data_IF_102506728724
#
_entry.id   IF_102506728724
#
_cell.length_a   1.000
_cell.length_b   1.000
_cell.length_c   1.000
_cell.angle_alpha   90.00
_cell.angle_beta   90.00
_cell.angle_gamma   90.00
#
_symmetry.space_group_name_H-M   'P 1'
#
loop_
_entity.id
_entity.type
_entity.pdbx_description
1 polymer ?
#
# COMPACT_ATOMS: atom_id res chain seq x y z
N UNK A 1 6.15 -1.69 -9.37
CA UNK A 1 6.42 -0.85 -8.55
C UNK A 1 6.04 -0.91 -7.03
N UNK A 2 7.34 -1.58 -6.43
CA UNK A 2 7.30 -1.74 -4.59
C UNK A 2 6.44 -0.82 -4.15
N UNK A 3 5.59 -1.34 -3.00
CA UNK A 3 4.96 -0.04 -2.04
C UNK A 3 5.67 -0.75 -0.35
N UNK A 4 6.40 0.43 0.12
CA UNK A 4 6.99 0.20 1.67
C UNK A 4 6.63 0.70 2.76
N UNK A 5 6.42 0.30 3.62
CA UNK A 5 6.04 1.20 5.17
C UNK A 5 7.21 2.14 5.08
N UNK A 6 6.93 2.88 6.12
CA UNK A 6 7.72 3.72 7.15
C UNK A 6 9.13 2.67 7.75
N UNK A 7 8.82 2.20 8.15
CA UNK A 7 9.41 1.00 8.87
C UNK A 7 10.78 0.05 7.76
N UNK A 8 10.23 0.60 6.78
CA UNK A 8 11.16 0.24 5.41
C UNK A 8 10.90 -1.55 4.90
N UNK A 9 9.33 -2.04 5.28
CA UNK A 9 9.00 -2.98 5.25
C UNK A 9 8.21 -3.14 4.15
N UNK A 10 8.16 -4.48 3.51
CA UNK A 10 7.07 -4.57 2.00
C UNK A 10 5.70 -4.72 2.35
N UNK A 11 5.01 -3.95 1.73
CA UNK A 11 3.39 -3.96 2.04
C UNK A 11 2.79 -4.44 1.00
N UNK A 12 3.45 -4.01 -0.04
CA UNK A 12 2.77 -4.39 -1.24
C UNK A 12 3.23 -4.03 -2.35
N UNK A 13 2.61 -3.94 -3.82
CA UNK A 13 2.90 -3.68 -5.05
C UNK A 13 1.43 -3.30 -5.72
N UNK A 14 2.03 -1.93 -6.03
CA UNK A 14 1.17 -0.88 -6.77
C UNK A 14 0.35 -1.80 -8.29
N UNK A 15 -0.83 -1.57 -8.43
CA UNK A 15 -2.04 -2.54 -9.40
C UNK A 15 -1.88 -1.39 -10.45
N UNK A 16 -2.79 0.10 -10.12
CA UNK A 16 -3.15 1.18 -10.82
C UNK A 16 -3.75 1.92 -9.39
N UNK A 17 -3.84 3.28 -9.81
CA UNK A 17 -4.87 4.55 -8.85
C UNK A 17 -6.39 3.79 -9.40
N UNK A 18 -7.28 3.90 -8.19
CA UNK A 18 -8.54 3.90 -8.30
C UNK A 18 -8.78 5.54 -7.56
N UNK A 19 -9.46 6.18 -9.05
CA UNK A 19 -9.58 7.43 -8.79
C UNK A 19 -8.15 8.37 -8.60
N UNK A 20 -8.30 9.63 -8.31
CA UNK A 20 -7.43 10.34 -7.75
C UNK A 20 -6.66 10.62 -6.48
N UNK A 21 -7.40 9.75 -5.75
CA UNK A 21 -6.57 9.48 -4.37
C UNK A 21 -6.41 8.07 -3.84
N UNK A 22 -6.45 7.15 -3.97
CA UNK A 22 -6.42 6.31 -3.68
C UNK A 22 -5.57 5.33 -4.63
N UNK A 23 -4.13 4.25 -4.06
CA UNK A 23 -3.59 3.45 -4.69
C UNK A 23 -4.23 2.15 -4.58
N UNK A 24 -4.37 1.53 -5.60
CA UNK A 24 -4.67 -0.12 -5.53
C UNK A 24 -3.09 -0.95 -5.26
N UNK A 25 -3.33 -1.55 -4.17
CA UNK A 25 -2.22 -2.67 -4.14
C UNK A 25 -2.80 -4.07 -5.31
N UNK A 26 -1.78 -4.63 -5.98
CA UNK A 26 -2.53 -5.85 -6.61
C UNK A 26 -2.35 -7.23 -5.44
N UNK A 27 -3.60 -7.71 -5.55
CA UNK A 27 -3.65 -9.40 -4.51
C UNK A 27 -2.98 -10.19 -4.86
N UNK A 28 -2.03 -10.93 -6.29
CA UNK A 28 -1.06 -11.47 -6.25
C UNK A 28 0.26 -11.13 -5.83
N UNK A 29 0.20 -9.71 -4.60
CA UNK A 29 0.92 -9.80 -4.04
C UNK A 29 1.38 -10.77 -2.51
N UNK A 30 2.31 -11.16 -2.00
CA UNK A 30 2.27 -12.32 -1.13
C UNK A 30 1.84 -11.61 0.15
N UNK A 31 1.75 -10.15 0.63
CA UNK A 31 1.27 -9.34 1.59
C UNK A 31 -0.34 -9.28 1.12
N UNK A 32 -0.26 -9.64 0.26
CA UNK A 32 -2.26 -8.83 0.46
C UNK A 32 -3.16 -10.12 0.05
N UNK A 33 -2.97 -11.24 0.75
CA UNK A 33 -3.50 -12.04 1.15
C UNK A 33 -4.38 -12.39 0.03
N UNK A 34 -4.02 -12.26 -1.43
CA UNK A 34 -5.65 -13.06 -1.98
C UNK A 34 -6.48 -11.76 -2.69
N UNK A 35 -6.46 -10.84 -1.95
CA UNK A 35 -7.41 -9.25 -2.25
C UNK A 35 -6.42 -8.36 -2.70
N UNK A 36 -7.39 -7.11 -3.54
CA UNK A 36 -6.94 -5.78 -3.89
C UNK A 36 -7.11 -4.76 -2.12
N UNK A 37 -6.24 -4.15 -2.17
CA UNK A 37 -5.90 -3.21 -0.79
C UNK A 37 -6.14 -2.26 -1.53
N UNK A 38 -6.55 -0.90 -0.97
CA UNK A 38 -6.68 0.03 -1.29
C UNK A 38 -6.07 1.00 -0.26
N UNK A 39 -5.25 2.09 -0.73
CA UNK A 39 -4.52 2.94 0.28
C UNK A 39 -4.56 3.90 0.14
N UNK A 40 -4.69 5.27 0.45
CA UNK A 40 -4.87 6.46 0.59
C UNK A 40 -3.30 7.15 -0.08
N UNK A 41 -3.58 7.71 -0.93
CA UNK A 41 -2.13 8.80 -1.44
C UNK A 41 -1.34 9.58 -0.46
N UNK A 42 -2.31 10.02 0.34
CA UNK A 42 -1.91 11.32 1.33
C UNK A 42 -1.27 9.80 2.43
N UNK A 43 -1.02 9.14 2.16
CA UNK A 43 0.25 8.26 2.65
C UNK A 43 1.66 7.92 2.13
N UNK A 44 1.24 8.83 0.92
CA UNK A 44 2.68 8.73 0.15
C UNK A 44 3.16 9.75 0.68
N UNK A 45 4.57 9.50 1.48
CA UNK A 45 6.07 10.12 1.40
C UNK A 45 6.43 10.49 0.39
N UNK A 46 7.09 9.81 -0.39
CA UNK A 46 7.58 10.10 -1.54
C UNK A 46 7.71 8.91 -2.59
N UNK A 47 8.43 8.75 -3.45
CA UNK A 47 7.79 8.45 -4.63
C UNK A 47 9.33 7.94 -5.05
N UNK A 48 10.45 7.40 -5.54
CA UNK A 48 11.27 6.49 -6.21
C UNK A 48 11.83 5.91 -6.78
N UNK A 49 12.62 4.85 -6.60
CA UNK A 49 12.16 3.63 -6.91
C UNK A 49 11.22 2.38 -6.65
N UNK A 50 10.64 2.67 -5.34
CA UNK A 50 9.82 2.63 -4.78
C UNK A 50 8.67 3.56 -4.32
N UNK A 51 7.37 2.91 -3.53
CA UNK A 51 6.57 3.92 -3.20
C UNK A 51 6.75 4.27 -1.66
N UNK A 52 7.34 5.10 -0.72
CA UNK A 52 7.09 5.17 0.38
C UNK A 52 6.23 5.49 1.07
N UNK A 53 5.89 5.41 2.43
CA UNK A 53 4.66 5.29 2.70
C UNK A 53 4.75 6.20 4.33
N UNK A 54 4.01 7.10 4.79
CA UNK A 54 4.32 7.41 6.17
C UNK A 54 3.96 6.45 7.16
N UNK A 55 3.11 5.59 6.82
CA UNK A 55 2.40 4.41 7.90
C UNK A 55 3.34 3.26 8.21
N UNK A 56 3.03 2.74 9.37
CA UNK A 56 3.97 1.65 9.47
C UNK A 56 3.31 0.44 8.91
N UNK A 57 3.93 -0.90 8.66
CA UNK A 57 3.70 -2.12 8.12
C UNK A 57 2.69 -2.71 8.82
N UNK A 58 2.02 -2.17 9.63
CA UNK A 58 1.48 -2.66 11.23
C UNK A 58 -0.13 -1.75 10.68
N UNK A 59 0.25 -0.14 11.05
CA UNK A 59 -0.83 0.90 10.36
C UNK A 59 -1.45 0.29 8.96
N UNK A 60 -0.70 -0.56 7.81
CA UNK A 60 -0.85 -0.20 6.57
C UNK A 60 -1.92 -1.87 6.48
N UNK A 61 -1.81 -2.23 7.43
CA UNK A 61 -2.10 -4.11 7.11
C UNK A 61 -3.42 -3.85 8.41
N UNK A 62 -3.42 -3.43 9.16
CA UNK A 62 -4.83 -2.84 10.33
C UNK A 62 -5.60 -1.67 9.35
N UNK A 63 -5.18 -1.07 8.54
CA UNK A 63 -6.42 -0.25 7.56
C UNK A 63 -7.07 -1.15 7.07
N UNK A 64 -6.04 -2.46 6.33
CA UNK A 64 -7.08 -3.12 4.93
C UNK A 64 -8.13 -4.21 5.72
N UNK A 65 -8.44 -4.19 7.36
CA UNK A 65 -9.06 -5.20 8.41
C UNK A 65 -10.17 -4.19 8.66
N UNK A 66 -10.11 -2.61 8.66
CA UNK A 66 -11.20 -2.03 8.98
C UNK A 66 -11.73 -1.54 7.40
N UNK A 67 -10.91 -1.58 6.17
CA UNK A 67 -11.87 -1.23 5.10
C UNK A 67 -12.60 -2.46 4.68
N UNK A 68 -12.85 -4.06 4.74
CA UNK A 68 -13.52 -4.76 4.56
C UNK A 68 -14.65 -5.34 5.75
#
# INVERSE_FOLDING_TARGET
MEVRSSDGLHVGTVDHMEGDTLIKLTRTDPAAHGRHHLLPLSWVERVDEHVHLTATAADVRGYWEDAG
#
